data_IF_659782355387
#
_entry.id   IF_659782355387
#
_cell.length_a   1.000
_cell.length_b   1.000
_cell.length_c   1.000
_cell.angle_alpha   90.00
_cell.angle_beta   90.00
_cell.angle_gamma   90.00
#
_symmetry.space_group_name_H-M   'P 1'
#
loop_
_entity.id
_entity.type
_entity.pdbx_description
1 polymer ?
#
# COMPACT_ATOMS: atom_id res chain seq x y z
N UNK A 1 66.49 -37.76 -79.90
CA UNK A 1 65.71 -36.91 -78.88
C UNK A 1 65.86 -36.54 -77.81
N UNK A 2 66.78 -35.86 -77.68
CA UNK A 2 67.46 -36.07 -76.09
C UNK A 2 67.43 -34.30 -75.29
N UNK A 3 67.85 -33.33 -76.23
CA UNK A 3 68.11 -32.14 -76.45
C UNK A 3 67.06 -30.92 -75.97
N UNK A 4 66.06 -31.21 -75.71
CA UNK A 4 64.94 -30.71 -75.54
C UNK A 4 64.16 -30.54 -73.86
N UNK A 5 64.83 -30.80 -72.86
CA UNK A 5 64.36 -31.35 -71.72
C UNK A 5 64.90 -30.57 -70.82
N UNK A 6 66.23 -29.84 -71.25
CA UNK A 6 67.05 -29.52 -70.58
C UNK A 6 67.01 -27.87 -70.81
N UNK A 7 66.65 -27.00 -71.66
CA UNK A 7 65.74 -25.76 -71.68
C UNK A 7 64.56 -25.46 -70.76
N UNK A 8 63.64 -26.63 -71.04
CA UNK A 8 62.26 -26.20 -70.03
C UNK A 8 62.66 -26.13 -68.59
N UNK A 9 63.56 -27.35 -68.07
CA UNK A 9 63.88 -27.02 -66.36
C UNK A 9 65.16 -25.95 -66.02
N UNK A 10 65.75 -25.01 -66.89
CA UNK A 10 66.40 -24.13 -66.96
C UNK A 10 65.30 -22.60 -67.03
N UNK A 11 64.16 -22.61 -68.13
CA UNK A 11 63.72 -21.65 -67.92
C UNK A 11 62.27 -21.76 -66.36
N UNK A 12 62.01 -22.84 -66.31
CA UNK A 12 60.98 -23.15 -64.84
C UNK A 12 62.29 -22.68 -63.75
N UNK A 13 62.98 -23.24 -63.77
CA UNK A 13 64.10 -22.79 -62.54
C UNK A 13 64.22 -21.46 -62.30
N UNK A 14 64.25 -20.64 -63.65
CA UNK A 14 64.26 -18.70 -63.93
C UNK A 14 63.30 -18.35 -64.09
N UNK A 15 62.21 -19.07 -63.57
CA UNK A 15 60.56 -18.29 -63.47
C UNK A 15 60.51 -17.54 -62.48
N UNK A 16 60.51 -16.14 -62.31
CA UNK A 16 60.30 -15.22 -61.36
C UNK A 16 58.39 -15.04 -61.08
N UNK A 17 57.72 -15.75 -62.12
CA UNK A 17 56.22 -15.01 -62.19
C UNK A 17 55.86 -16.29 -60.82
N UNK A 18 56.16 -17.35 -60.31
CA UNK A 18 55.98 -17.80 -59.25
C UNK A 18 55.86 -17.32 -57.79
N UNK A 19 56.49 -16.31 -57.93
CA UNK A 19 56.87 -15.16 -56.23
C UNK A 19 55.61 -14.65 -56.16
N UNK A 20 54.45 -13.79 -56.98
CA UNK A 20 53.39 -13.55 -56.73
C UNK A 20 52.55 -14.65 -56.40
N UNK A 21 51.72 -16.07 -56.64
CA UNK A 21 51.14 -16.79 -56.25
C UNK A 21 51.80 -17.19 -54.39
N UNK A 22 53.14 -17.11 -54.51
CA UNK A 22 53.31 -17.27 -52.88
C UNK A 22 53.06 -16.43 -52.38
N UNK A 23 52.87 -14.76 -52.61
CA UNK A 23 52.71 -13.81 -51.48
C UNK A 23 51.35 -13.63 -51.91
N UNK A 24 50.48 -14.18 -52.33
CA UNK A 24 48.74 -14.26 -52.97
C UNK A 24 48.51 -15.64 -51.65
N UNK A 25 49.31 -16.59 -51.84
CA UNK A 25 48.80 -17.30 -50.75
C UNK A 25 49.55 -16.95 -49.38
N UNK A 26 50.18 -16.79 -49.08
CA UNK A 26 50.76 -15.94 -47.74
C UNK A 26 49.78 -15.36 -47.28
N UNK A 27 49.23 -14.51 -48.34
CA UNK A 27 48.30 -13.09 -47.88
C UNK A 27 46.67 -14.16 -47.51
N UNK A 28 46.39 -14.73 -48.24
CA UNK A 28 44.64 -15.07 -48.24
C UNK A 28 44.62 -15.94 -47.13
N UNK A 29 45.55 -16.31 -46.22
CA UNK A 29 45.81 -17.13 -45.03
C UNK A 29 45.50 -15.93 -43.57
N UNK A 30 46.06 -14.42 -43.60
CA UNK A 30 45.37 -13.77 -42.70
C UNK A 30 44.18 -13.20 -42.72
N UNK A 31 43.67 -13.28 -43.96
CA UNK A 31 42.89 -12.46 -44.74
C UNK A 31 41.66 -13.21 -44.38
N UNK A 32 41.53 -14.64 -44.65
CA UNK A 32 40.33 -15.49 -43.99
C UNK A 32 40.73 -15.55 -42.51
N UNK A 33 41.59 -15.60 -41.93
CA UNK A 33 41.82 -15.41 -40.44
C UNK A 33 40.82 -14.10 -39.42
N UNK A 34 41.01 -12.85 -40.42
CA UNK A 34 40.19 -11.90 -39.63
C UNK A 34 38.67 -11.77 -40.34
N UNK A 35 38.74 -12.22 -41.22
CA UNK A 35 36.95 -12.68 -41.96
C UNK A 35 36.54 -13.60 -40.86
N UNK A 36 37.25 -14.86 -40.54
CA UNK A 36 36.64 -15.78 -39.69
C UNK A 36 36.66 -15.37 -38.05
N UNK A 37 37.65 -14.19 -37.28
CA UNK A 37 37.44 -13.95 -36.04
C UNK A 37 36.21 -12.80 -36.25
N UNK A 38 35.96 -12.00 -36.93
CA UNK A 38 34.61 -11.14 -37.48
C UNK A 38 33.56 -12.22 -37.37
N UNK A 39 33.11 -12.70 -37.96
CA UNK A 39 32.16 -14.18 -37.77
C UNK A 39 31.48 -14.67 -36.29
N UNK A 40 32.86 -15.00 -35.56
CA UNK A 40 32.72 -15.32 -34.47
C UNK A 40 32.70 -14.33 -33.53
N UNK A 41 32.96 -12.64 -33.55
CA UNK A 41 32.75 -11.88 -32.72
C UNK A 41 31.08 -11.01 -33.08
N UNK A 42 30.71 -11.45 -34.46
CA UNK A 42 29.30 -10.97 -34.49
C UNK A 42 28.71 -12.04 -33.84
N UNK A 43 28.66 -13.49 -33.61
CA UNK A 43 28.29 -14.33 -33.03
C UNK A 43 28.39 -14.09 -31.46
N UNK A 44 29.56 -13.54 -31.01
CA UNK A 44 29.65 -13.20 -29.26
C UNK A 44 28.90 -11.85 -28.76
N UNK A 45 28.68 -10.88 -30.19
CA UNK A 45 27.54 -10.06 -29.69
C UNK A 45 26.55 -10.38 -29.94
N UNK A 46 26.00 -10.76 -30.65
CA UNK A 46 24.55 -11.44 -30.90
C UNK A 46 24.19 -12.36 -29.43
N UNK A 47 25.09 -13.24 -28.90
CA UNK A 47 24.62 -13.57 -27.98
C UNK A 47 24.94 -12.80 -26.33
N UNK A 48 25.64 -11.73 -26.33
CA UNK A 48 25.39 -11.05 -25.37
C UNK A 48 24.40 -10.25 -25.29
N UNK A 49 23.77 -9.85 -26.54
CA UNK A 49 22.65 -9.36 -26.27
C UNK A 49 21.23 -10.04 -25.99
N UNK A 50 21.16 -10.87 -26.62
CA UNK A 50 20.16 -12.35 -25.94
C UNK A 50 20.69 -12.29 -24.69
N UNK A 51 21.33 -12.44 -23.96
CA UNK A 51 21.89 -12.85 -22.78
C UNK A 51 21.25 -11.58 -22.01
N UNK A 52 21.87 -10.38 -22.58
CA UNK A 52 21.79 -9.07 -21.65
C UNK A 52 19.98 -8.73 -21.47
N UNK A 53 19.40 -9.51 -22.75
CA UNK A 53 17.55 -9.19 -22.71
C UNK A 53 17.13 -9.79 -21.93
N UNK A 54 17.62 -10.86 -21.56
CA UNK A 54 17.14 -12.37 -20.23
C UNK A 54 17.13 -11.71 -18.74
N UNK A 55 18.68 -11.33 -18.55
CA UNK A 55 18.60 -10.66 -17.72
C UNK A 55 18.20 -8.96 -17.30
N UNK A 56 17.79 -8.59 -17.93
CA UNK A 56 16.93 -7.09 -17.78
C UNK A 56 15.31 -7.42 -17.90
N UNK A 57 14.63 -8.77 -17.78
CA UNK A 57 13.53 -9.12 -18.35
C UNK A 57 13.59 -9.66 -16.62
N UNK A 58 14.32 -10.58 -16.55
CA UNK A 58 14.25 -11.24 -15.17
C UNK A 58 15.09 -10.45 -13.93
N UNK A 59 15.67 -9.11 -14.11
CA UNK A 59 15.54 -8.19 -13.14
C UNK A 59 14.50 -7.87 -12.61
N UNK A 60 13.38 -7.00 -13.44
CA UNK A 60 12.39 -6.40 -13.55
C UNK A 60 11.34 -8.12 -12.87
N UNK A 61 11.38 -8.93 -13.14
CA UNK A 61 10.15 -10.18 -13.04
C UNK A 61 10.63 -10.22 -11.47
N UNK A 62 11.90 -10.02 -10.92
CA UNK A 62 12.50 -10.49 -9.29
C UNK A 62 11.86 -9.26 -8.20
N UNK A 63 11.87 -8.11 -9.41
CA UNK A 63 11.46 -7.05 -8.57
C UNK A 63 9.98 -7.17 -8.31
N UNK A 64 9.49 -7.31 -9.54
CA UNK A 64 7.40 -7.46 -9.39
C UNK A 64 7.25 -8.34 -8.33
N UNK A 65 8.29 -9.34 -8.57
CA UNK A 65 7.70 -10.76 -7.54
C UNK A 65 8.00 -10.28 -5.91
N UNK A 66 9.12 -9.18 -5.57
CA UNK A 66 9.51 -8.87 -4.44
C UNK A 66 8.47 -7.98 -3.91
N UNK A 67 8.08 -7.00 -4.83
CA UNK A 67 6.75 -5.74 -4.28
C UNK A 67 6.02 -6.50 -4.20
N UNK A 68 5.41 -7.93 -5.03
CA UNK A 68 3.79 -8.74 -4.25
C UNK A 68 4.31 -9.74 -3.08
N UNK A 69 5.56 -9.76 -2.98
CA UNK A 69 5.84 -10.97 -1.67
C UNK A 69 6.54 -10.17 -0.44
N UNK A 70 6.65 -9.07 -0.53
CA UNK A 70 6.85 -8.27 0.66
C UNK A 70 6.29 -8.22 1.82
N UNK A 71 5.33 -9.05 2.19
CA UNK A 71 3.99 -8.93 2.64
C UNK A 71 3.91 -10.17 4.23
N UNK A 72 5.09 -10.36 4.32
CA UNK A 72 5.37 -11.81 5.53
C UNK A 72 6.37 -11.65 5.91
N UNK A 73 6.88 -10.26 6.63
CA UNK A 73 7.82 -10.22 7.73
C UNK A 73 8.02 -8.99 8.81
N UNK A 74 6.56 -9.34 9.39
CA UNK A 74 6.51 -8.94 10.58
C UNK A 74 6.67 -10.24 11.53
N UNK A 75 7.30 -11.17 11.95
CA UNK A 75 7.44 -12.19 13.29
C UNK A 75 6.60 -12.83 13.37
N UNK A 76 6.92 -14.04 12.89
CA UNK A 76 6.88 -15.45 13.62
C UNK A 76 6.61 -16.15 12.63
N UNK A 77 7.99 -17.37 12.66
CA UNK A 77 7.80 -18.20 11.52
C UNK A 77 8.91 -18.21 10.37
N UNK A 78 9.72 -17.96 10.78
CA UNK A 78 11.48 -18.91 10.58
C UNK A 78 11.31 -19.73 10.04
N UNK A 79 10.31 -20.56 10.73
CA UNK A 79 10.50 -22.69 10.85
C UNK A 79 9.11 -22.86 10.39
N UNK A 80 8.36 -22.39 9.93
CA UNK A 80 7.32 -22.90 8.52
C UNK A 80 7.27 -22.88 7.15
N UNK A 81 8.41 -22.02 6.82
CA UNK A 81 8.80 -21.64 5.22
C UNK A 81 9.02 -22.89 4.46
N UNK A 82 9.69 -24.09 5.26
CA UNK A 82 9.90 -25.05 4.40
C UNK A 82 8.77 -25.65 3.85
N UNK A 83 7.70 -25.55 3.69
CA UNK A 83 6.08 -26.43 3.55
C UNK A 83 5.33 -25.47 2.30
N UNK A 84 5.99 -24.41 2.00
CA UNK A 84 4.97 -23.12 0.79
C UNK A 84 5.86 -22.55 -0.14
N UNK A 85 7.07 -22.78 -0.63
CA UNK A 85 7.21 -23.67 -1.67
C UNK A 85 8.19 -22.02 -2.52
N UNK A 86 8.27 -21.23 -1.27
CA UNK A 86 8.26 -19.70 -1.72
C UNK A 86 9.70 -19.48 -2.10
N UNK A 87 9.84 -18.89 -3.62
CA UNK A 87 11.30 -18.51 -3.80
C UNK A 87 11.31 -17.33 -3.31
N UNK A 88 12.90 -16.85 -3.01
CA UNK A 88 13.43 -15.78 -2.92
C UNK A 88 13.37 -14.89 -4.11
N UNK A 89 13.44 -13.65 -4.18
CA UNK A 89 13.48 -12.73 -5.10
C UNK A 89 14.52 -13.15 -6.00
N UNK A 90 15.81 -13.20 -5.46
CA UNK A 90 17.02 -14.05 -5.98
C UNK A 90 16.72 -15.15 -6.72
N UNK A 91 16.26 -16.57 -6.50
CA UNK A 91 15.86 -17.26 -7.06
C UNK A 91 14.89 -17.69 -7.96
N UNK A 92 13.87 -16.45 -7.90
CA UNK A 92 13.14 -16.20 -9.05
C UNK A 92 13.77 -15.30 -10.41
N UNK A 93 14.65 -14.32 -10.28
CA UNK A 93 15.64 -13.72 -10.89
C UNK A 93 16.32 -14.75 -11.22
N UNK A 94 17.10 -16.00 -10.95
CA UNK A 94 18.23 -16.98 -11.47
C UNK A 94 17.28 -17.85 -12.56
N UNK A 95 15.96 -18.35 -12.50
CA UNK A 95 15.03 -19.13 -12.92
C UNK A 95 14.38 -18.54 -13.97
N UNK A 96 14.15 -17.03 -13.81
CA UNK A 96 13.75 -16.49 -15.14
C UNK A 96 15.05 -15.78 -16.44
N UNK A 97 16.48 -15.95 -15.95
CA UNK A 97 17.28 -15.84 -16.71
C UNK A 97 17.57 -17.49 -17.24
N UNK A 98 17.74 -18.54 -16.81
CA UNK A 98 17.50 -19.31 -17.14
C UNK A 98 16.51 -20.19 -17.89
N UNK A 99 15.13 -19.31 -18.07
CA UNK A 99 14.09 -20.26 -18.40
C UNK A 99 13.94 -19.24 -20.03
N UNK A 100 14.96 -17.53 -20.26
CA UNK A 100 14.78 -17.06 -21.29
C UNK A 100 16.06 -16.39 -21.66
N UNK A 101 17.21 -17.26 -21.15
CA UNK A 101 18.43 -17.28 -22.03
C UNK A 101 18.91 -18.47 -23.08
N UNK A 102 17.66 -18.61 -23.77
CA UNK A 102 17.72 -19.52 -25.08
C UNK A 102 18.43 -18.94 -26.16
N UNK A 103 20.18 -19.09 -26.10
CA UNK A 103 20.40 -18.85 -27.55
C UNK A 103 21.58 -20.22 -27.73
N UNK A 104 21.48 -20.75 -29.12
CA UNK A 104 22.53 -22.07 -29.71
C UNK A 104 23.61 -21.96 -29.17
N UNK A 105 24.31 -20.27 -28.93
CA UNK A 105 25.63 -19.94 -29.50
C UNK A 105 25.94 -19.89 -27.50
N UNK A 106 25.37 -19.56 -26.46
CA UNK A 106 25.80 -19.44 -24.96
C UNK A 106 25.79 -20.82 -24.37
N UNK A 107 27.30 -20.74 -24.19
CA UNK A 107 27.57 -22.27 -22.94
C UNK A 107 27.40 -21.81 -21.57
N UNK A 108 27.46 -22.36 -20.72
CA UNK A 108 27.91 -22.47 -18.89
C UNK A 108 26.95 -20.65 -18.70
N UNK A 109 26.11 -20.95 -18.78
CA UNK A 109 25.21 -19.84 -18.28
C UNK A 109 25.11 -19.84 -16.40
N UNK A 110 25.26 -19.14 -16.05
CA UNK A 110 25.83 -18.79 -14.55
C UNK A 110 25.36 -17.82 -14.17
N UNK A 111 23.82 -17.90 -13.77
CA UNK A 111 22.93 -16.16 -13.15
C UNK A 111 24.07 -16.45 -11.92
N UNK A 112 23.76 -14.61 -11.32
CA UNK A 112 23.85 -14.27 -9.64
C UNK A 112 22.76 -13.44 -9.70
N UNK A 113 22.17 -13.16 -8.45
CA UNK A 113 21.28 -12.02 -8.18
C UNK A 113 21.51 -11.80 -6.26
N UNK A 114 22.01 -10.63 -6.51
CA UNK A 114 22.55 -9.68 -5.13
C UNK A 114 21.03 -9.05 -4.80
N UNK A 115 20.83 -8.82 -3.64
CA UNK A 115 20.12 -7.33 -3.33
C UNK A 115 21.56 -6.53 -2.52
N UNK A 116 20.99 -5.38 -2.66
CA UNK A 116 21.68 -4.07 -1.71
C UNK A 116 21.18 -4.03 -0.82
N UNK A 117 22.33 -3.53 0.23
CA UNK A 117 21.97 -3.33 2.08
C UNK A 117 21.05 -1.89 1.68
N UNK A 118 20.32 -1.29 0.69
CA UNK A 118 19.45 -0.57 0.45
C UNK A 118 18.41 -1.39 -0.16
N UNK A 119 17.68 -2.14 0.21
CA UNK A 119 16.47 -3.08 0.08
C UNK A 119 15.62 -2.45 -1.13
N UNK A 120 15.64 -1.87 -1.59
CA UNK A 120 14.91 -1.25 -2.83
C UNK A 120 16.20 -1.23 -4.30
N UNK A 121 17.30 -2.07 -3.92
CA UNK A 121 17.93 -2.12 -5.14
C UNK A 121 18.26 -3.69 -5.44
N UNK A 122 17.52 -4.40 -6.47
CA UNK A 122 18.30 -5.57 -6.86
C UNK A 122 19.26 -5.41 -8.05
N UNK A 123 20.45 -6.58 -7.83
CA UNK A 123 21.21 -6.82 -8.86
C UNK A 123 21.08 -8.20 -9.67
N UNK A 124 21.27 -8.54 -10.75
CA UNK A 124 20.74 -9.48 -11.37
C UNK A 124 22.18 -9.36 -12.76
N UNK A 125 23.19 -10.35 -12.30
CA UNK A 125 24.35 -10.79 -12.87
C UNK A 125 24.29 -12.31 -13.79
N UNK A 126 24.74 -12.43 -15.21
CA UNK A 126 25.06 -14.06 -15.64
C UNK A 126 26.15 -14.00 -16.25
N UNK A 127 27.30 -14.83 -16.04
CA UNK A 127 28.02 -15.13 -16.93
C UNK A 127 28.12 -16.24 -18.09
N UNK A 128 28.57 -16.60 -19.37
CA UNK A 128 28.13 -17.45 -20.15
C UNK A 128 29.48 -17.13 -20.99
N UNK A 129 29.95 -18.39 -22.11
CA UNK A 129 30.79 -18.57 -23.03
C UNK A 129 30.11 -18.61 -24.07
N UNK A 130 30.86 -18.07 -25.06
CA UNK A 130 30.92 -18.28 -26.37
C UNK A 130 32.04 -19.70 -27.43
N UNK A 131 31.65 -20.28 -27.86
CA UNK A 131 32.60 -21.28 -28.12
C UNK A 131 33.43 -20.40 -29.78
N UNK A 132 34.77 -20.38 -30.15
CA UNK A 132 35.07 -19.75 -31.27
C UNK A 132 35.07 -21.11 -32.36
N UNK A 133 35.22 -20.66 -33.51
CA UNK A 133 35.15 -21.25 -34.67
C UNK A 133 36.56 -21.36 -35.09
N UNK A 134 36.68 -20.08 -35.90
CA UNK A 134 37.61 -19.40 -36.50
C UNK A 134 38.94 -18.93 -35.77
N UNK A 135 38.40 -18.13 -34.42
CA UNK A 135 39.27 -17.50 -33.81
C UNK A 135 40.06 -18.40 -33.04
N UNK A 136 39.52 -19.63 -32.73
CA UNK A 136 40.08 -20.56 -32.05
C UNK A 136 41.83 -21.21 -31.98
N UNK A 137 42.17 -20.46 -32.84
CA UNK A 137 43.62 -20.28 -33.00
C UNK A 137 44.64 -19.19 -31.86
N UNK A 138 43.42 -18.45 -31.45
CA UNK A 138 44.03 -17.47 -30.99
C UNK A 138 43.00 -17.84 -29.40
N UNK A 139 42.14 -17.73 -29.81
CA UNK A 139 41.33 -17.59 -28.21
C UNK A 139 40.08 -18.77 -28.10
N UNK A 140 39.98 -19.72 -27.25
CA UNK A 140 39.10 -20.44 -27.66
C UNK A 140 37.92 -20.47 -27.17
N UNK A 141 37.14 -19.62 -26.27
CA UNK A 141 36.51 -18.86 -26.28
C UNK A 141 36.10 -17.08 -25.70
N UNK A 142 35.11 -17.07 -25.66
CA UNK A 142 34.53 -15.29 -25.72
C UNK A 142 33.76 -15.80 -23.91
N UNK A 143 34.04 -15.10 -23.12
CA UNK A 143 33.70 -14.97 -21.77
C UNK A 143 32.75 -13.36 -22.17
N UNK A 144 31.18 -13.88 -21.62
CA UNK A 144 30.03 -12.57 -21.88
C UNK A 144 29.96 -12.61 -20.13
N UNK A 145 29.91 -11.66 -19.74
CA UNK A 145 29.63 -10.88 -18.57
C UNK A 145 28.49 -9.30 -18.75
N UNK A 146 27.37 -10.00 -18.06
CA UNK A 146 25.84 -8.96 -18.07
C UNK A 146 25.53 -8.93 -16.63
N UNK A 147 25.05 -7.34 -16.83
CA UNK A 147 24.46 -6.79 -15.69
C UNK A 147 23.28 -6.10 -15.56
N UNK A 148 22.40 -6.33 -14.69
CA UNK A 148 21.12 -5.32 -14.70
C UNK A 148 20.52 -4.92 -13.27
N UNK A 149 20.86 -3.92 -13.02
CA UNK A 149 19.83 -3.38 -11.85
C UNK A 149 18.65 -2.46 -11.64
N UNK A 150 17.92 -3.11 -11.25
CA UNK A 150 16.68 -1.98 -10.44
C UNK A 150 16.19 -1.88 -9.48
N UNK A 151 16.04 -0.77 -9.45
CA UNK A 151 15.60 0.26 -8.08
C UNK A 151 13.80 0.30 -8.30
N UNK A 152 13.36 -0.25 -7.24
CA UNK A 152 12.06 -0.12 -6.55
C UNK A 152 11.75 1.16 -6.02
N UNK A 153 10.86 1.84 -6.54
CA UNK A 153 10.00 2.88 -6.12
C UNK A 153 9.06 2.40 -5.10
N UNK A 154 8.40 3.06 -3.86
CA UNK A 154 6.89 2.84 -3.69
C UNK A 154 7.10 2.03 -2.29
N UNK A 155 7.17 2.40 -1.31
CA UNK A 155 7.10 2.16 0.15
C UNK A 155 5.58 2.20 0.18
N UNK A 156 5.26 0.57 0.91
CA UNK A 156 3.94 0.39 1.49
C UNK A 156 3.46 1.80 2.45
N UNK A 157 2.45 2.60 2.09
CA UNK A 157 2.18 3.70 3.35
C UNK A 157 1.11 3.42 3.95
N UNK A 158 0.89 3.22 4.98
CA UNK A 158 0.15 2.88 6.00
C UNK A 158 -1.37 3.87 5.52
N UNK A 159 -2.81 3.44 5.36
CA UNK A 159 -3.76 4.03 4.66
C UNK A 159 -4.04 4.73 6.61
N UNK A 160 -4.62 5.78 6.63
CA UNK A 160 -5.40 6.75 7.63
C UNK A 160 -6.74 7.34 7.84
N UNK A 161 -6.90 7.07 5.99
CA UNK A 161 -8.29 7.85 5.91
C UNK A 161 -9.12 6.96 4.49
N UNK A 162 -9.82 6.41 5.03
CA UNK A 162 -10.74 5.71 3.91
C UNK A 162 -11.92 5.96 3.74
N UNK A 163 -11.90 6.67 2.62
CA UNK A 163 -13.63 7.27 2.32
C UNK A 163 -14.40 5.12 1.38
N UNK A 164 -15.17 5.31 2.32
CA UNK A 164 -15.60 3.52 1.46
C UNK A 164 -16.36 3.66 0.27
N UNK A 165 -17.23 4.79 0.00
CA UNK A 165 -17.96 4.74 -0.99
C UNK A 165 -17.30 4.53 -2.56
N UNK A 166 -18.17 3.60 -3.27
CA UNK A 166 -17.49 3.02 -4.26
C UNK A 166 -18.03 4.11 -5.80
N UNK A 167 -18.67 5.08 -6.21
CA UNK A 167 -19.04 5.72 -6.98
C UNK A 167 -19.83 6.73 -6.39
N UNK A 168 -20.36 7.15 -5.54
CA UNK A 168 -20.66 8.42 -5.33
C UNK A 168 -19.92 9.64 -5.14
N UNK A 169 -19.85 10.67 -5.55
CA UNK A 169 -19.53 11.98 -5.29
C UNK A 169 -19.19 12.78 -3.85
N UNK A 170 -17.83 13.51 -4.12
CA UNK A 170 -17.47 13.42 -3.08
C UNK A 170 -17.66 12.99 -1.31
N UNK A 171 -17.02 12.04 -1.50
CA UNK A 171 -16.69 10.86 -0.86
C UNK A 171 -15.50 10.85 0.39
N UNK A 172 -14.42 12.06 -0.17
CA UNK A 172 -13.80 12.48 0.84
C UNK A 172 -13.39 14.02 0.22
N UNK A 173 -14.13 14.57 1.37
CA UNK A 173 -14.28 16.31 1.00
C UNK A 173 -13.98 17.16 2.21
N UNK A 174 -12.99 18.34 1.78
CA UNK A 174 -12.44 19.58 2.08
C UNK A 174 -13.03 20.64 1.78
N UNK A 175 -14.37 21.25 2.70
CA UNK A 175 -14.71 22.35 1.97
C UNK A 175 -14.73 24.16 3.00
N UNK A 176 -14.85 24.88 2.20
CA UNK A 176 -14.59 26.16 3.32
C UNK A 176 -13.35 27.08 3.43
N UNK A 177 -13.03 26.78 4.61
CA UNK A 177 -11.32 26.72 4.90
C UNK A 177 -10.95 25.57 5.92
N UNK A 178 -11.98 24.55 5.90
CA UNK A 178 -11.35 23.38 6.52
C UNK A 178 -10.18 22.89 6.56
N UNK A 179 -9.51 22.22 7.17
CA UNK A 179 -7.66 21.94 7.19
C UNK A 179 -7.89 20.73 7.27
N UNK A 180 -7.42 19.09 6.48
CA UNK A 180 -7.09 18.18 7.12
C UNK A 180 -5.77 17.09 7.00
N UNK A 181 -5.16 17.18 7.96
CA UNK A 181 -3.41 16.54 8.06
C UNK A 181 -3.88 15.36 8.60
N UNK A 182 -2.90 14.69 7.69
CA UNK A 182 -2.75 13.31 7.73
C UNK A 182 -1.13 12.96 7.93
N UNK A 183 -0.75 12.83 8.93
CA UNK A 183 0.94 12.55 8.51
C UNK A 183 1.06 11.63 9.01
N UNK A 184 2.33 11.16 7.91
CA UNK A 184 2.92 9.54 7.74
C UNK A 184 1.88 8.61 7.78
N UNK A 185 0.95 8.78 6.60
CA UNK A 185 -0.02 8.31 6.11
C UNK A 185 -0.81 8.59 4.78
N UNK A 186 -1.56 7.90 4.12
CA UNK A 186 -2.28 8.43 2.93
C UNK A 186 -3.49 8.29 3.08
N UNK A 187 -4.37 8.81 2.01
CA UNK A 187 -5.62 9.38 1.92
C UNK A 187 -6.01 8.76 1.30
N UNK A 188 -7.23 7.85 0.81
CA UNK A 188 -7.83 7.31 -0.13
C UNK A 188 -9.50 7.50 -0.41
N UNK A 189 -9.78 8.03 -1.41
CA UNK A 189 -11.14 7.54 -1.85
C UNK A 189 -11.93 6.39 -3.07
N UNK A 190 -12.54 5.93 -2.47
CA UNK A 190 -13.07 4.05 -3.10
C UNK A 190 -13.69 5.05 -4.24
N UNK A 191 -13.80 6.04 -4.48
CA UNK A 191 -14.82 6.88 -5.54
C UNK A 191 -14.22 6.85 -7.02
N UNK A 192 -15.34 5.54 -7.91
CA UNK A 192 -15.03 5.89 -9.13
C UNK A 192 -15.30 7.31 -9.92
N UNK A 193 -16.22 7.92 -9.39
CA UNK A 193 -16.81 9.45 -9.48
C UNK A 193 -15.70 10.36 -9.55
N UNK A 194 -15.68 11.14 -11.28
CA UNK A 194 -14.47 11.98 -11.51
C UNK A 194 -14.42 13.42 -9.94
N UNK A 195 -15.36 13.14 -9.13
CA UNK A 195 -14.94 13.96 -7.87
C UNK A 195 -15.61 13.30 -6.67
N UNK A 196 -14.04 12.16 -7.11
CA UNK A 196 -14.55 11.22 -5.80
C UNK A 196 -13.20 11.96 -4.02
N UNK A 197 -12.25 12.86 -4.58
CA UNK A 197 -11.62 13.28 -3.66
C UNK A 197 -11.65 14.86 -3.97
N UNK A 198 -12.37 16.12 -2.82
CA UNK A 198 -12.65 17.21 -3.48
C UNK A 198 -12.03 17.67 -2.61
N UNK A 199 -11.19 18.98 -2.60
CA UNK A 199 -10.97 19.93 -2.23
C UNK A 199 -11.89 21.67 -2.38
N UNK A 200 -12.22 22.43 -2.00
CA UNK A 200 -12.39 23.88 -2.43
C UNK A 200 -12.94 24.91 -1.44
N UNK A 201 -13.11 26.24 -1.94
CA UNK A 201 -12.85 27.32 -1.02
C UNK A 201 -11.69 27.18 -0.79
N UNK A 202 -10.66 27.80 0.16
CA UNK A 202 -9.47 27.93 0.65
C UNK A 202 -9.20 26.64 1.45
N UNK A 203 -9.91 25.29 1.40
CA UNK A 203 -9.63 24.62 2.41
C UNK A 203 -8.32 23.63 1.89
N UNK A 204 -7.74 22.95 2.94
CA UNK A 204 -6.72 22.08 2.36
C UNK A 204 -6.42 21.02 3.00
N UNK A 205 -5.81 20.25 2.26
CA UNK A 205 -5.62 18.46 2.86
C UNK A 205 -4.16 18.29 2.45
N UNK A 206 -3.67 17.77 3.89
CA UNK A 206 -1.85 17.57 3.84
C UNK A 206 -1.90 15.85 4.08
N UNK A 207 -1.12 15.45 3.10
CA UNK A 207 -1.10 13.66 3.41
C UNK A 207 0.35 13.20 2.93
N UNK A 208 1.05 12.18 3.37
CA UNK A 208 2.09 11.65 2.96
C UNK A 208 2.12 11.24 1.29
N UNK A 209 0.51 10.66 1.32
CA UNK A 209 0.17 10.30 -0.28
C UNK A 209 -1.57 10.35 -0.27
N UNK A 210 -2.15 11.05 -1.62
CA UNK A 210 -3.23 10.89 -1.84
C UNK A 210 -3.45 10.13 -2.91
N UNK A 211 -5.25 9.63 -3.14
CA UNK A 211 -5.18 8.61 -4.46
C UNK A 211 -6.83 8.42 -4.14
N UNK A 212 -7.22 8.89 -5.37
CA UNK A 212 -8.72 8.56 -6.21
C UNK A 212 -8.93 7.45 -6.57
N UNK A 213 -9.86 6.49 -6.74
CA UNK A 213 -10.05 4.92 -7.77
C UNK A 213 -10.53 6.52 -8.91
N UNK A 214 -11.52 7.36 -8.84
CA UNK A 214 -12.30 8.04 -9.84
C UNK A 214 -10.94 9.67 -10.39
N UNK A 215 -11.58 10.71 -10.17
CA UNK A 215 -11.00 11.80 -10.14
C UNK A 215 -10.95 12.65 -8.88
N UNK A 216 -10.40 13.55 -9.23
CA UNK A 216 -10.20 14.53 -7.81
C UNK A 216 -10.40 16.19 -8.21
N UNK A 217 -10.76 16.79 -7.61
CA UNK A 217 -11.74 18.05 -7.61
C UNK A 217 -11.14 19.16 -7.07
N UNK A 218 -10.54 20.21 -7.11
CA UNK A 218 -9.91 21.67 -6.35
C UNK A 218 -8.31 21.07 -6.43
N UNK A 219 -7.44 22.30 -5.80
CA UNK A 219 -6.31 22.04 -5.74
C UNK A 219 -5.93 22.50 -4.21
N UNK A 220 -6.55 22.46 -3.30
CA UNK A 220 -5.88 22.38 -2.15
C UNK A 220 -5.05 21.26 -1.29
N UNK A 221 -4.47 20.70 -1.90
CA UNK A 221 -3.78 19.14 -1.54
C UNK A 221 -2.41 19.43 -1.46
N UNK A 222 -1.52 18.93 -0.61
CA UNK A 222 -0.43 19.05 -0.91
C UNK A 222 0.48 17.62 -0.03
N UNK A 223 0.84 16.75 -0.68
CA UNK A 223 0.72 16.64 -2.78
C UNK A 223 0.00 16.56 -3.19
N UNK A 224 0.20 16.61 -4.63
CA UNK A 224 -1.22 16.68 -5.41
C UNK A 224 -1.55 14.86 -5.98
N UNK A 225 -2.72 14.73 -5.67
CA UNK A 225 -3.46 13.38 -6.00
C UNK A 225 -3.04 12.49 -6.98
N UNK A 226 -3.11 11.34 -6.71
CA UNK A 226 -3.22 10.65 -7.94
C UNK A 226 -4.69 9.80 -8.27
N UNK A 227 -5.01 9.54 -9.72
CA UNK A 227 -6.35 9.25 -9.97
C UNK A 227 -6.03 7.83 -10.04
N UNK A 228 -7.55 7.21 -10.56
CA UNK A 228 -7.65 5.87 -11.30
C UNK A 228 -7.00 4.77 -10.31
N UNK A 229 -6.83 5.15 -9.02
CA UNK A 229 -6.22 4.24 -8.73
C UNK A 229 -7.43 2.84 -7.99
N UNK A 230 -6.48 1.45 -7.65
CA UNK A 230 -7.57 0.88 -7.39
C UNK A 230 -8.69 1.24 -6.38
N UNK A 231 -9.74 0.05 -5.96
CA UNK A 231 -10.50 0.78 -4.66
C UNK A 231 -10.02 -0.40 -3.85
N UNK A 232 -9.58 0.23 -2.45
CA UNK A 232 -9.40 -0.49 -1.51
C UNK A 232 -10.65 -1.46 -0.83
N UNK A 233 -10.29 -2.94 -0.77
CA UNK A 233 -11.33 -3.85 0.43
C UNK A 233 -11.42 -2.72 1.66
N UNK A 234 -12.67 -2.84 1.92
CA UNK A 234 -13.42 -2.62 3.64
C UNK A 234 -12.55 -3.64 4.18
N UNK A 235 -11.31 -3.10 5.25
CA UNK A 235 -10.39 -4.18 6.19
C UNK A 235 -11.58 -4.65 6.90
N UNK A 236 -12.28 -4.26 7.70
CA UNK A 236 -13.14 -4.76 8.54
C UNK A 236 -14.42 -5.20 8.28
N UNK A 237 -14.79 -5.54 6.75
CA UNK A 237 -16.21 -6.37 6.17
C UNK A 237 -16.24 -7.28 6.71
N UNK A 238 -17.85 -7.34 7.41
CA UNK A 238 -18.28 -8.37 8.44
C UNK A 238 -17.95 -8.48 9.55
N UNK A 239 -16.66 -7.86 10.17
CA UNK A 239 -16.69 -7.88 11.19
C UNK A 239 -17.23 -7.63 12.51
N UNK A 240 -18.17 -6.32 12.23
CA UNK A 240 -18.99 -5.68 13.03
C UNK A 240 -20.35 -5.65 12.63
N UNK A 241 -20.89 -6.68 11.90
CA UNK A 241 -21.85 -6.56 11.65
C UNK A 241 -22.95 -7.66 12.84
N UNK A 242 -24.13 -8.01 12.44
CA UNK A 242 -24.46 -8.57 14.49
C UNK A 242 -24.34 -10.09 13.91
N UNK A 243 -23.90 -10.32 12.74
CA UNK A 243 -23.00 -11.76 12.96
C UNK A 243 -21.73 -11.96 13.36
N UNK A 244 -20.73 -10.89 12.85
CA UNK A 244 -19.32 -10.65 13.27
C UNK A 244 -19.16 -10.23 14.69
N UNK A 245 -20.08 -9.16 15.57
CA UNK A 245 -20.22 -9.60 16.62
C UNK A 245 -20.40 -10.16 17.53
N UNK A 246 -21.36 -11.22 16.86
CA UNK A 246 -21.71 -12.32 17.65
C UNK A 246 -20.32 -13.89 17.33
N UNK A 247 -19.81 -13.66 16.36
CA UNK A 247 -18.60 -14.45 15.73
C UNK A 247 -17.86 -14.41 17.14
N UNK A 248 -17.87 -12.63 17.44
CA UNK A 248 -16.51 -12.42 18.43
C UNK A 248 -17.12 -12.88 19.80
N UNK A 249 -18.25 -13.31 20.08
CA UNK A 249 -18.52 -13.48 21.15
C UNK A 249 -19.16 -12.11 21.87
N UNK A 250 -19.42 -11.32 21.69
CA UNK A 250 -19.97 -9.93 22.16
C UNK A 250 -21.80 -9.79 21.87
N UNK A 251 -22.11 -9.99 22.86
CA UNK A 251 -23.34 -9.64 22.82
C UNK A 251 -24.03 -8.05 22.96
N UNK A 252 -24.22 -7.04 21.55
CA UNK A 252 -24.67 -5.99 21.58
C UNK A 252 -26.27 -5.82 21.08
N UNK A 253 -27.21 -6.94 20.96
CA UNK A 253 -28.19 -6.94 20.94
C UNK A 253 -28.32 -7.18 22.27
N UNK A 254 -28.34 -6.84 24.04
CA UNK A 254 -28.63 -7.27 25.01
C UNK A 254 -29.59 -5.76 25.42
N UNK A 255 -30.17 -6.30 26.67
CA UNK A 255 -31.27 -5.30 27.13
C UNK A 255 -30.63 -3.56 27.70
N UNK A 256 -31.40 -3.15 27.34
CA UNK A 256 -30.99 -1.60 28.20
C UNK A 256 -30.58 -1.69 29.35
N UNK A 257 -29.31 -0.92 29.66
CA UNK A 257 -28.81 -0.71 31.06
C UNK A 257 -29.11 0.78 31.51
N UNK A 258 -29.63 1.37 30.33
CA UNK A 258 -29.79 3.03 30.69
C UNK A 258 -30.83 3.54 29.50
N UNK A 259 -31.95 4.24 29.84
CA UNK A 259 -32.67 4.43 29.02
C UNK A 259 -33.11 5.99 28.62
N UNK A 260 -32.86 6.72 27.58
CA UNK A 260 -32.76 7.91 28.07
C UNK A 260 -32.17 9.11 29.26
N UNK A 261 -31.20 8.35 29.05
CA UNK A 261 -30.14 8.74 29.81
C UNK A 261 -29.72 10.75 29.29
N UNK A 262 -29.77 11.26 30.44
CA UNK A 262 -29.84 12.84 30.67
C UNK A 262 -28.99 13.05 31.66
N UNK A 263 -27.41 13.66 31.63
CA UNK A 263 -26.63 13.49 33.12
C UNK A 263 -27.22 14.83 33.66
N UNK A 264 -27.50 14.52 34.92
CA UNK A 264 -27.89 15.83 35.94
C UNK A 264 -26.86 15.76 37.06
N UNK A 265 -25.75 15.21 37.08
CA UNK A 265 -24.74 15.31 38.06
C UNK A 265 -23.17 14.77 37.15
N UNK A 266 -22.22 14.83 37.42
CA UNK A 266 -20.74 13.35 37.02
C UNK A 266 -21.45 12.60 37.32
N UNK A 267 -21.37 11.46 36.17
CA UNK A 267 -21.51 10.13 36.56
C UNK A 267 -20.56 9.33 36.04
N UNK A 268 -20.55 8.11 36.60
CA UNK A 268 -19.43 7.13 36.10
C UNK A 268 -20.40 5.92 35.95
N UNK A 269 -19.84 4.69 34.50
CA UNK A 269 -20.60 3.76 33.72
C UNK A 269 -19.09 2.80 33.75
N UNK A 270 -19.47 1.64 34.15
CA UNK A 270 -18.30 0.78 34.12
C UNK A 270 -19.23 -0.72 33.35
N UNK A 271 -18.21 -1.30 31.82
CA UNK A 271 -19.06 -2.12 31.25
C UNK A 271 -18.25 -3.74 32.11
N UNK A 272 -17.26 -2.93 32.33
CA UNK A 272 -16.17 -4.19 32.87
C UNK A 272 -15.75 -5.11 31.62
N UNK A 273 -15.77 -6.81 31.83
CA UNK A 273 -15.40 -7.15 30.73
C UNK A 273 -16.69 -7.23 29.60
N UNK A 274 -18.19 -6.92 30.28
CA UNK A 274 -18.83 -6.81 29.15
C UNK A 274 -19.51 -5.75 28.17
N UNK A 275 -20.92 -5.38 28.20
CA UNK A 275 -21.61 -4.88 27.20
C UNK A 275 -22.46 -3.72 28.12
N UNK A 276 -22.02 -2.34 27.81
CA UNK A 276 -23.47 -1.72 28.44
C UNK A 276 -24.09 -0.85 27.71
N UNK A 277 -25.54 -0.78 27.46
CA UNK A 277 -26.17 -0.33 26.67
C UNK A 277 -26.52 0.80 26.69
N UNK A 278 -27.24 1.89 26.10
CA UNK A 278 -27.81 3.41 26.27
C UNK A 278 -28.54 3.07 25.12
N UNK A 279 -30.12 3.13 25.34
CA UNK A 279 -31.10 3.32 24.54
C UNK A 279 -31.68 4.20 24.73
N UNK A 280 -32.26 4.91 23.68
CA UNK A 280 -32.70 6.41 23.50
C UNK A 280 -31.67 7.29 23.89
N UNK A 281 -30.50 7.23 23.37
CA UNK A 281 -29.56 7.89 23.58
C UNK A 281 -28.88 8.33 25.34
N UNK A 282 -27.97 8.68 25.21
CA UNK A 282 -26.82 9.56 26.04
C UNK A 282 -26.92 10.43 25.76
N UNK A 283 -27.62 11.59 26.80
CA UNK A 283 -27.19 13.46 26.37
C UNK A 283 -25.80 13.48 27.94
N UNK A 284 -25.06 14.30 27.28
CA UNK A 284 -24.44 15.02 28.66
C UNK A 284 -24.40 16.21 28.39
N UNK A 285 -25.25 17.54 29.02
CA UNK A 285 -25.14 18.81 29.26
C UNK A 285 -24.81 19.37 29.88
N UNK A 286 -24.96 20.83 30.38
CA UNK A 286 -24.36 21.60 31.66
C UNK A 286 -23.55 21.47 32.35
N UNK A 287 -22.53 21.32 31.37
CA UNK A 287 -20.77 21.29 32.20
C UNK A 287 -20.36 20.04 32.89
N UNK A 288 -21.76 18.80 32.86
CA UNK A 288 -21.28 18.08 33.78
C UNK A 288 -20.24 16.79 32.64
N UNK A 289 -19.87 16.38 33.77
CA UNK A 289 -18.85 15.02 33.30
C UNK A 289 -19.59 13.59 33.29
N UNK A 290 -19.11 12.99 31.93
CA UNK A 290 -19.90 11.14 32.44
C UNK A 290 -18.38 10.95 31.85
N UNK A 291 -18.15 9.57 32.74
CA UNK A 291 -16.55 9.28 32.98
C UNK A 291 -17.07 7.32 32.20
N UNK A 292 -16.59 7.00 31.16
CA UNK A 292 -16.52 4.96 30.74
C UNK A 292 -15.53 5.18 31.30
N UNK A 293 -15.60 3.94 32.09
CA UNK A 293 -14.60 2.63 32.66
C UNK A 293 -13.99 1.99 31.27
N UNK A 294 -13.67 1.02 31.31
CA UNK A 294 -12.85 0.08 30.54
C UNK A 294 -14.27 -0.84 29.80
N UNK A 295 -14.05 -1.11 28.64
CA UNK A 295 -15.16 -2.22 27.85
C UNK A 295 -15.79 -1.65 26.67
N UNK A 296 -16.74 -2.14 26.31
CA UNK A 296 -17.64 -2.02 25.54
C UNK A 296 -19.35 -0.86 25.64
N UNK A 297 -19.65 0.33 25.22
CA UNK A 297 -20.60 0.81 25.38
C UNK A 297 -21.44 0.82 24.22
N UNK A 298 -22.52 0.41 23.99
CA UNK A 298 -23.65 0.17 22.65
C UNK A 298 -24.30 1.38 22.79
N UNK A 299 -24.54 1.94 22.15
CA UNK A 299 -25.48 3.72 21.97
C UNK A 299 -26.39 3.28 20.60
N UNK A 300 -27.67 3.19 21.44
CA UNK A 300 -28.60 3.14 20.24
C UNK A 300 -29.22 4.84 20.68
N UNK A 301 -30.05 5.66 19.48
CA UNK A 301 -30.13 7.02 19.50
C UNK A 301 -28.83 7.57 19.10
N UNK A 302 -29.01 9.19 20.10
CA UNK A 302 -28.34 10.22 19.68
C UNK A 302 -27.29 10.11 21.46
N UNK A 303 -25.72 10.18 20.79
CA UNK A 303 -25.19 10.52 21.64
C UNK A 303 -24.68 11.95 21.87
N UNK A 304 -25.51 12.49 22.70
CA UNK A 304 -25.32 14.21 22.23
C UNK A 304 -23.99 14.53 23.33
N UNK A 305 -23.56 15.25 23.10
CA UNK A 305 -22.38 16.68 23.85
C UNK A 305 -23.08 17.83 23.78
N UNK A 306 -23.29 18.76 24.38
CA UNK A 306 -23.51 19.90 24.39
C UNK A 306 -23.51 21.13 25.62
N UNK A 307 -23.27 22.44 25.72
CA UNK A 307 -23.29 23.36 26.74
C UNK A 307 -22.14 22.69 27.42
N UNK A 308 -20.71 22.64 27.06
CA UNK A 308 -19.59 22.87 27.18
C UNK A 308 -18.95 21.22 28.47
N UNK A 309 -20.08 19.90 27.97
CA UNK A 309 -20.38 18.61 28.68
C UNK A 309 -19.29 17.84 28.45
N UNK A 310 -18.41 17.32 28.91
CA UNK A 310 -17.59 16.38 29.28
C UNK A 310 -17.70 14.93 28.94
N UNK A 311 -17.35 13.75 27.95
CA UNK A 311 -17.49 12.38 28.16
C UNK A 311 -15.95 11.84 27.97
N UNK A 312 -15.78 11.63 29.00
CA UNK A 312 -14.29 11.07 29.41
C UNK A 312 -14.18 9.04 29.32
N UNK A 313 -13.76 9.20 28.20
CA UNK A 313 -13.97 7.56 28.09
C UNK A 313 -12.33 6.84 27.50
N UNK A 314 -11.07 7.40 28.21
CA UNK A 314 -9.93 7.41 28.16
C UNK A 314 -9.31 6.09 28.48
N UNK A 315 -10.10 5.08 28.75
CA UNK A 315 -9.45 4.12 29.88
C UNK A 315 -9.88 3.10 29.17
N UNK A 316 -9.50 2.84 27.60
CA UNK A 316 -9.69 1.64 26.95
C UNK A 316 -11.26 0.93 27.13
N UNK A 317 -12.20 2.24 26.18
CA UNK A 317 -13.32 2.03 25.76
C UNK A 317 -13.72 1.84 24.21
N UNK A 318 -14.73 1.07 23.87
CA UNK A 318 -15.02 1.17 22.29
C UNK A 318 -16.62 1.99 22.83
N UNK A 319 -16.97 2.32 22.06
CA UNK A 319 -18.53 3.38 21.36
C UNK A 319 -18.84 2.58 20.32
N UNK A 320 -19.63 1.74 20.53
CA UNK A 320 -20.87 1.05 19.87
C UNK A 320 -21.90 1.56 19.03
N UNK A 321 -22.11 2.41 17.86
CA UNK A 321 -22.97 3.33 17.47
C UNK A 321 -23.87 2.27 16.73
N UNK A 322 -24.91 1.55 17.14
CA UNK A 322 -25.77 0.67 17.03
C UNK A 322 -27.04 1.18 16.36
N UNK A 323 -27.50 -0.24 15.15
CA UNK A 323 -28.46 -0.05 13.95
C UNK A 323 -29.89 -0.41 14.81
N UNK A 324 -30.80 0.56 14.31
CA UNK A 324 -32.10 0.38 15.11
C UNK A 324 -32.22 -0.76 14.64
N UNK A 325 -32.52 -1.93 13.64
CA UNK A 325 -32.79 -2.67 13.05
C UNK A 325 -32.52 -4.05 14.07
N UNK A 326 -31.58 -3.72 15.20
CA UNK A 326 -31.13 -4.88 16.06
C UNK A 326 -32.04 -5.20 17.34
N UNK A 327 -32.83 -3.55 17.86
CA UNK A 327 -34.05 -4.05 18.68
C UNK A 327 -35.35 -2.96 18.33
N UNK A 328 -36.10 -2.97 17.96
CA UNK A 328 -37.11 -2.70 17.98
C UNK A 328 -37.56 -1.77 18.57
N UNK A 329 -38.32 -0.46 18.31
CA UNK A 329 -38.37 0.75 18.97
C UNK A 329 -37.22 1.49 19.44
N UNK A 330 -35.71 1.87 18.97
CA UNK A 330 -34.77 2.16 19.35
C UNK A 330 -34.33 3.27 17.53
N UNK A 331 -33.19 3.66 17.87
CA UNK A 331 -33.34 4.89 16.84
C UNK A 331 -31.53 4.56 16.55
N UNK A 332 -31.42 4.93 14.89
CA UNK A 332 -29.70 4.57 14.53
C UNK A 332 -29.06 5.27 15.87
N UNK A 333 -27.96 4.40 16.25
CA UNK A 333 -26.52 5.17 16.64
C UNK A 333 -26.33 6.46 16.16
N UNK A 334 -25.88 7.55 16.76
CA UNK A 334 -25.07 8.40 16.03
C UNK A 334 -24.99 9.33 16.87
N UNK A 335 -23.30 10.26 17.00
CA UNK A 335 -22.74 11.19 17.94
C UNK A 335 -23.33 12.25 16.77
N UNK A 336 -23.41 13.45 18.18
CA UNK A 336 -23.18 14.77 17.77
C UNK A 336 -22.83 15.47 19.33
N UNK A 337 -21.77 16.07 18.54
CA UNK A 337 -20.97 17.08 19.70
C UNK A 337 -21.37 18.85 19.26
N UNK A 338 -21.84 19.06 20.10
CA UNK A 338 -22.03 20.57 19.83
C UNK A 338 -21.82 21.43 21.13
N UNK A 339 -22.02 22.70 20.86
CA UNK A 339 -21.79 23.88 22.41
C UNK A 339 -20.46 23.64 22.61
N UNK A 340 -19.03 23.38 22.09
CA UNK A 340 -18.73 23.33 23.17
C UNK A 340 -18.32 22.10 23.64
N UNK A 341 -18.51 20.94 23.57
CA UNK A 341 -19.00 19.83 24.28
C UNK A 341 -17.22 18.74 24.13
N UNK A 342 -16.96 17.92 25.25
CA UNK A 342 -15.77 17.34 24.83
C UNK A 342 -15.80 16.21 24.88
N UNK A 343 -14.88 15.10 24.13
CA UNK A 343 -15.10 13.92 24.44
C UNK A 343 -13.73 13.16 24.01
N UNK A 344 -13.54 12.66 25.03
CA UNK A 344 -12.09 12.02 24.88
C UNK A 344 -12.55 10.72 24.92
N UNK A 345 -11.66 9.73 24.00
CA UNK A 345 -11.87 8.12 23.85
C UNK A 345 -10.46 7.70 23.83
N UNK A 346 -10.19 6.77 24.39
CA UNK A 346 -8.74 6.04 23.95
C UNK A 346 -9.65 4.62 23.91
N UNK A 347 -9.37 3.56 22.69
CA UNK A 347 -9.34 2.33 22.42
C UNK A 347 -9.01 1.48 23.58
N UNK A 348 -9.42 0.58 23.82
CA UNK A 348 -8.80 -0.52 24.15
C UNK A 348 -7.48 -1.10 23.49
N UNK A 349 -6.24 -1.86 24.06
CA UNK A 349 -5.56 -2.32 23.23
C UNK A 349 -5.45 -3.97 23.08
N UNK A 350 -6.41 -4.60 23.84
CA UNK A 350 -6.43 -5.97 23.42
C UNK A 350 -8.19 -5.98 23.87
N UNK A 351 -8.61 -7.38 23.39
CA UNK A 351 -10.28 -7.70 23.40
C UNK A 351 -10.59 -8.09 21.80
N UNK A 352 -11.82 -8.39 22.04
CA UNK A 352 -12.14 -8.45 20.40
C UNK A 352 -12.45 -7.08 19.97
N UNK A 353 -12.88 -5.97 20.07
CA UNK A 353 -12.87 -4.17 20.01
C UNK A 353 -11.22 -3.73 20.05
N UNK A 354 -10.21 -4.45 20.16
CA UNK A 354 -8.42 -3.58 20.11
C UNK A 354 -8.29 -2.87 19.26
N UNK A 355 -8.29 -1.77 19.58
CA UNK A 355 -7.80 -0.68 18.70
C UNK A 355 -8.95 0.25 17.94
N UNK A 356 -10.21 -0.31 18.37
CA UNK A 356 -11.77 0.52 17.79
C UNK A 356 -12.19 1.31 18.86
N UNK A 357 -11.99 2.34 18.43
CA UNK A 357 -12.39 3.83 19.56
C UNK A 357 -13.45 3.88 19.07
N UNK A 358 -14.77 4.00 17.92
CA UNK A 358 -15.86 4.12 17.59
C UNK A 358 -15.77 2.99 16.39
N UNK A 359 -17.65 2.00 16.44
CA UNK A 359 -17.80 1.23 15.59
C UNK A 359 -19.11 1.37 15.58
N UNK A 360 -19.45 1.85 14.17
CA UNK A 360 -20.77 1.40 13.79
C UNK A 360 -20.94 0.42 13.64
N UNK A 361 -22.08 -0.26 14.41
CA UNK A 361 -23.05 -1.66 14.78
C UNK A 361 -23.82 -1.61 13.27
N UNK A 362 -23.64 -2.94 12.23
CA UNK A 362 -24.10 -2.90 10.89
C UNK A 362 -25.04 -4.29 10.97
N UNK A 363 -26.40 -4.29 10.23
CA UNK A 363 -26.83 -5.47 10.33
C UNK A 363 -26.60 -6.37 8.95
N UNK A 364 -25.85 -5.50 7.73
CA UNK A 364 -25.32 -6.37 6.94
C UNK A 364 -23.98 -5.68 6.38
N UNK A 365 -23.26 -6.05 5.94
CA UNK A 365 -22.20 -5.39 4.69
C UNK A 365 -22.75 -4.03 4.14
N UNK A 366 -21.44 -3.06 3.74
CA UNK A 366 -21.75 -2.08 2.91
C UNK A 366 -22.14 -2.58 1.53
N UNK A 367 -23.66 -2.08 1.15
CA UNK A 367 -23.84 -2.28 0.00
C UNK A 367 -23.90 -1.24 -1.38
N UNK A 368 -22.98 0.06 -0.28
CA UNK A 368 -22.90 1.36 -1.69
C UNK A 368 -24.20 1.96 -1.60
N UNK A 369 -25.07 2.83 -0.67
CA UNK A 369 -26.14 3.85 -0.65
C UNK A 369 -25.26 5.37 -0.73
N UNK A 370 -26.78 6.20 -1.73
CA UNK A 370 -26.54 7.52 -1.83
C UNK A 370 -27.31 8.14 -0.68
N UNK A 371 -28.00 7.41 0.40
CA UNK A 371 -29.17 8.09 1.48
C UNK A 371 -27.93 8.28 2.73
N UNK A 372 -28.86 9.58 3.17
CA UNK A 372 -27.51 10.26 3.78
C UNK A 372 -28.08 10.64 5.52
N UNK A 373 -29.22 9.53 5.52
CA UNK A 373 -30.31 9.58 6.96
C UNK A 373 -29.11 9.59 8.35
N UNK A 374 -28.06 8.60 8.02
CA UNK A 374 -27.44 8.87 9.18
C UNK A 374 -25.68 9.15 9.34
N UNK A 375 -26.00 10.86 10.05
CA UNK A 375 -24.47 11.29 9.97
C UNK A 375 -24.26 11.41 11.46
N UNK A 376 -22.22 11.56 11.59
CA UNK A 376 -21.84 11.90 12.57
C UNK A 376 -21.78 13.00 12.78
N UNK A 377 -22.26 14.33 13.09
CA UNK A 377 -21.40 15.42 13.26
C UNK A 377 -20.41 15.60 14.75
N UNK A 378 -19.13 16.32 13.90
CA UNK A 378 -18.46 16.39 15.44
C UNK A 378 -18.18 18.13 15.09
N UNK A 379 -18.88 19.17 15.68
CA UNK A 379 -18.69 20.12 15.63
C UNK A 379 -17.48 21.01 17.02
N UNK A 380 -16.89 21.17 16.23
CA UNK A 380 -15.67 21.59 17.04
C UNK A 380 -15.46 23.09 18.05
N UNK A 381 -14.99 22.97 18.67
CA UNK A 381 -15.49 24.49 19.74
C UNK A 381 -14.97 24.07 21.49
N UNK A 382 -15.10 22.74 21.60
CA UNK A 382 -14.68 21.83 22.78
C UNK A 382 -13.18 20.66 22.59
N UNK A 383 -12.76 19.93 23.40
CA UNK A 383 -11.44 19.36 22.77
C UNK A 383 -12.41 17.89 22.55
N UNK A 384 -12.27 17.46 21.67
CA UNK A 384 -12.36 16.27 20.84
C UNK A 384 -12.01 15.55 20.64
N UNK A 385 -11.01 14.17 21.21
CA UNK A 385 -9.62 13.45 21.11
C UNK A 385 -10.21 11.94 20.96
N UNK A 386 -9.68 10.97 19.64
CA UNK A 386 -10.03 9.80 19.40
C UNK A 386 -8.67 9.31 19.31
N UNK A 387 -7.99 8.06 20.15
CA UNK A 387 -7.03 7.80 20.19
C UNK A 387 -7.45 6.32 19.89
N UNK A 388 -7.06 5.85 18.18
CA UNK A 388 -7.71 4.93 17.79
C UNK A 388 -8.37 4.75 16.26
N UNK A 389 -9.28 3.43 15.72
CA UNK A 389 -10.35 3.15 14.78
C UNK A 389 -11.25 3.97 15.13
N UNK A 390 -11.97 4.61 14.49
CA UNK A 390 -12.63 5.15 14.16
C UNK A 390 -13.55 4.22 12.37
N UNK A 391 -14.18 3.52 12.90
CA UNK A 391 -15.00 2.66 11.77
C UNK A 391 -16.30 2.85 11.37
N UNK A 392 -17.27 3.50 10.61
CA UNK A 392 -18.64 3.95 9.93
C UNK A 392 -18.98 3.73 8.78
N UNK A 393 -18.59 2.46 8.33
CA UNK A 393 -19.13 1.76 7.07
C UNK A 393 -20.33 2.29 5.94
N UNK A 394 -21.51 2.65 6.76
CA UNK A 394 -22.54 2.96 6.71
C UNK A 394 -23.08 4.48 6.77
N UNK A 395 -22.44 5.16 7.34
CA UNK A 395 -22.84 6.98 7.94
C UNK A 395 -21.66 8.02 7.11
N UNK A 396 -22.08 8.78 6.84
CA UNK A 396 -21.36 10.20 6.78
C UNK A 396 -21.08 10.72 8.27
N UNK A 397 -19.50 10.83 8.54
CA UNK A 397 -18.60 11.59 9.15
C UNK A 397 -18.33 12.56 8.80
N UNK A 398 -19.31 13.82 9.58
CA UNK A 398 -18.85 15.16 9.13
C UNK A 398 -18.05 15.93 10.19
N UNK A 399 -17.33 16.47 10.10
CA UNK A 399 -16.06 17.75 10.99
C UNK A 399 -16.74 18.72 10.68
N UNK A 400 -17.66 19.93 11.29
CA UNK A 400 -17.57 21.30 10.96
C UNK A 400 -17.53 22.15 12.40
N UNK A 401 -17.69 23.58 12.42
CA UNK A 401 -17.11 24.05 13.14
C UNK A 401 -16.08 25.18 13.47
N UNK A 402 -16.08 25.88 14.18
CA UNK A 402 -14.29 26.49 14.95
C UNK A 402 -13.46 25.14 15.64
N UNK A 403 -12.27 24.57 15.38
CA UNK A 403 -11.83 24.32 16.48
C UNK A 403 -10.39 22.98 15.65
N UNK A 404 -9.69 22.51 16.54
CA UNK A 404 -8.78 21.10 16.59
C UNK A 404 -9.43 20.18 16.83
N UNK A 405 -9.49 18.78 15.78
CA UNK A 405 -10.03 17.50 16.53
C UNK A 405 -8.84 17.19 16.45
N UNK A 406 -8.66 15.99 17.26
CA UNK A 406 -7.11 14.80 17.34
C UNK A 406 -6.10 15.67 17.48
N UNK A 407 -5.65 16.91 17.80
CA UNK A 407 -4.59 17.42 18.52
C UNK A 407 -3.37 17.04 18.84
N UNK A 408 -3.75 16.36 20.24
CA UNK A 408 -2.65 15.44 21.08
C UNK A 408 -3.25 13.85 20.67
N UNK A 409 -3.89 13.23 19.86
CA UNK A 409 -4.32 12.34 19.57
C UNK A 409 -2.49 11.66 19.43
N UNK A 410 -2.49 10.43 19.49
CA UNK A 410 -1.10 9.71 19.68
C UNK A 410 -0.91 9.19 18.30
N UNK A 411 -2.10 8.33 18.20
CA UNK A 411 -3.18 7.59 17.44
C UNK A 411 -4.12 7.63 16.70
N UNK A 412 -5.09 7.73 15.29
CA UNK A 412 -5.85 7.68 14.90
C UNK A 412 -6.41 7.53 13.38
N UNK A 413 -7.11 7.05 13.10
CA UNK A 413 -7.54 6.62 11.83
C UNK A 413 -8.90 6.06 11.39
N UNK A 414 -9.55 6.64 10.40
CA UNK A 414 -10.87 7.60 10.05
C UNK A 414 -11.04 6.38 8.79
N UNK A 415 -12.06 5.72 9.24
CA UNK A 415 -12.70 5.07 7.66
C UNK A 415 -14.10 4.94 8.11
N UNK A 416 -15.09 5.62 6.87
CA UNK A 416 -16.33 6.35 6.79
C UNK A 416 -16.74 5.80 5.47
N UNK A 417 -17.96 6.01 5.24
CA UNK A 417 -18.80 5.89 4.01
C UNK A 417 -18.37 6.86 3.55
N UNK A 418 -18.65 8.41 3.79
CA UNK A 418 -18.48 9.49 3.30
C UNK A 418 -17.21 10.61 4.83
N UNK A 419 -16.61 11.07 4.42
CA UNK A 419 -15.68 11.50 5.27
C UNK A 419 -16.05 13.26 4.63
N UNK A 420 -16.33 14.09 5.42
CA UNK A 420 -16.30 15.51 5.22
C UNK A 420 -16.31 16.47 5.77
N UNK A 421 -15.13 17.42 6.13
CA UNK A 421 -14.88 18.79 6.57
C UNK A 421 -15.22 20.01 6.21
N UNK A 422 -16.00 20.42 6.62
CA UNK A 422 -16.13 22.09 6.28
C UNK A 422 -16.28 22.83 7.61
N UNK A 423 -16.17 24.51 7.35
CA UNK A 423 -16.04 25.04 8.18
C UNK A 423 -14.83 25.70 7.62
N UNK A 424 -14.29 26.15 9.64
CA UNK A 424 -13.06 26.48 9.94
C UNK A 424 -12.38 25.55 10.58
N UNK A 425 -12.85 24.15 10.39
CA UNK A 425 -12.51 23.00 10.81
C UNK A 425 -10.88 22.14 11.00
N UNK A 426 -9.91 22.14 11.86
CA UNK A 426 -9.06 21.34 11.61
C UNK A 426 -9.04 19.77 12.12
N UNK A 427 -8.71 18.67 11.03
CA UNK A 427 -8.61 17.73 11.33
C UNK A 427 -7.66 17.16 11.57
N UNK A 428 -6.70 16.04 12.06
CA UNK A 428 -5.84 15.51 12.29
C UNK A 428 -5.35 14.43 12.62
N UNK A 429 -5.09 13.09 11.59
CA UNK A 429 -4.90 12.18 11.61
C UNK A 429 -3.39 11.61 11.78
N UNK A 430 -3.04 10.86 12.88
CA UNK A 430 -1.46 10.00 12.87
C UNK A 430 -1.71 8.59 12.74
N UNK A 431 -0.98 7.98 12.05
CA UNK A 431 -0.95 6.85 11.53
C UNK A 431 0.46 6.02 12.20
N UNK A 432 1.29 6.99 12.68
CA UNK A 432 2.90 6.66 13.15
C UNK A 432 3.10 6.64 14.75
N UNK A 433 3.02 6.83 15.34
CA UNK A 433 3.46 6.99 16.47
C UNK A 433 3.34 5.76 17.31
N UNK A 434 4.73 5.73 17.72
CA UNK A 434 5.60 4.59 19.01
C UNK A 434 4.91 3.13 18.93
N UNK A 435 5.40 2.27 18.81
CA UNK A 435 5.18 0.77 18.69
C UNK A 435 5.50 -0.03 19.97
N UNK A 436 5.63 0.98 21.33
CA UNK A 436 5.01 0.66 22.74
C UNK A 436 3.44 1.14 22.97
N UNK A 437 2.84 2.24 22.50
CA UNK A 437 2.31 3.22 22.40
C UNK A 437 1.05 2.74 21.93
N UNK A 438 0.48 1.22 22.21
CA UNK A 438 -0.90 0.73 21.82
C UNK A 438 -0.51 0.11 20.47
N UNK A 439 -0.85 -1.91 20.53
CA UNK A 439 -1.01 -2.18 19.51
C UNK A 439 -2.27 -2.06 18.65
N UNK A 440 -1.69 -0.89 18.09
CA UNK A 440 -3.02 -0.98 16.93
C UNK A 440 -2.73 -0.86 15.88
N UNK A 441 -3.24 -1.74 15.54
CA UNK A 441 -2.93 -2.19 13.51
C UNK A 441 -3.14 -0.94 12.61
N UNK A 442 -2.70 0.15 12.06
CA UNK A 442 -3.18 0.60 11.24
C UNK A 442 -4.26 0.11 10.33
N UNK A 443 -5.09 0.89 9.53
CA UNK A 443 -6.04 0.50 8.54
C UNK A 443 -5.58 -0.77 7.98
N UNK A 444 -6.12 -2.12 7.53
CA UNK A 444 -5.35 -3.27 6.51
C UNK A 444 -5.87 -2.47 4.82
N UNK A 445 -4.75 -1.77 4.69
CA UNK A 445 -4.89 -0.90 3.17
C UNK A 445 -3.89 -0.15 3.14
N UNK A 446 -2.69 -0.40 2.14
CA UNK A 446 -1.83 0.70 1.71
C UNK A 446 -2.04 0.84 0.49
N UNK A 447 -1.64 2.25 0.65
CA UNK A 447 -1.70 3.16 -1.39
C UNK A 447 -0.54 2.78 -1.65
N UNK A 448 -0.85 2.15 -2.65
CA UNK A 448 0.58 1.95 -3.46
C UNK A 448 0.28 2.84 -4.79
N UNK A 449 0.77 4.22 -4.40
CA UNK A 449 1.25 5.45 -5.45
C UNK A 449 2.13 4.34 -6.53
N UNK A 450 1.92 5.03 -7.57
CA UNK A 450 2.45 3.79 -9.07
C UNK A 450 3.66 3.05 -8.54
N UNK A 451 3.99 2.28 -8.99
CA UNK A 451 4.48 0.92 -8.93
C UNK A 451 5.53 1.18 -10.11
N UNK A 452 6.65 1.87 -9.58
CA UNK A 452 7.57 2.25 -10.93
C UNK A 452 9.00 1.15 -10.32
N UNK A 453 9.31 0.16 -11.48
CA UNK A 453 10.76 -0.50 -11.54
C UNK A 453 11.60 0.19 -12.50
N UNK A 454 12.43 0.85 -12.05
CA UNK A 454 13.40 1.64 -13.06
C UNK A 454 14.70 0.49 -12.83
N UNK A 455 14.35 0.22 -14.22
CA UNK A 455 16.15 -0.18 -15.20
C UNK A 455 16.70 1.14 -14.71
N UNK A 456 18.27 0.83 -14.05
CA UNK A 456 19.16 1.42 -14.00
C UNK A 456 19.96 0.84 -14.09
N UNK A 457 21.44 1.41 -15.58
CA UNK A 457 22.21 0.57 -16.17
C UNK A 457 23.29 1.09 -15.62
#
# INVERSE_FOLDING_TARGET
MHHASSNAVKRFVGDQRGSILFMFALSVVPMLLLVGIAVDYSRAITARRDLQQAVDSAAIAAAVYKMEHKQDTLNTLKDLITQSGQKSPEQVAIDYVMANASNAYLKNIRPEATESDDSNILTVKANANVDTTFARLVMNKFNLEVEAKTRMAGQPMPLCLLGLNKSAPQVVKAWGSGEVIATDCAVLSNSKNENGLVTGGSATMKSSAFCSAGGVSGTGFTPRPHEKCDQQKDPYEGKFTRQGFAAQGINVAGACNETGFIAKKDAEFNAGSGVFTFCNGLEVRSKKTVTLGPGIYVIYGELHLNAKATLDARNGTTLVLADARWMPGQEDGHIAIQGQGNILVTAPTSGPTASMAVIQATVSNYTGGTDYANQHVLRGGGTIEFVGNWYTPQSKTLITGNGEMNAASAYFSLISDFVEVEGNGTLRIRAGGDPDAVAMTAVPGRMTSGRFITLIQ
#
